data_IF_426185072728
#
_entry.id   IF_426185072728
#
_cell.length_a   1.000
_cell.length_b   1.000
_cell.length_c   1.000
_cell.angle_alpha   90.00
_cell.angle_beta   90.00
_cell.angle_gamma   90.00
#
_symmetry.space_group_name_H-M   'P 1'
#
loop_
_entity.id
_entity.type
_entity.pdbx_description
1 polymer ?
#
# COMPACT_ATOMS: atom_id res chain seq x y z
N UNK A 1 -18.63 -2.40 -58.23
CA UNK A 1 -17.59 -2.54 -58.02
C UNK A 1 -17.43 -2.14 -56.43
N UNK A 2 -18.99 -2.28 -55.44
CA UNK A 2 -18.76 -2.41 -54.07
C UNK A 2 -18.76 -3.70 -53.45
N UNK A 3 -18.07 -5.20 -53.90
CA UNK A 3 -17.30 -6.01 -53.13
C UNK A 3 -16.33 -5.58 -52.22
N UNK A 4 -15.77 -5.21 -53.42
CA UNK A 4 -13.77 -4.71 -52.92
C UNK A 4 -13.94 -3.86 -51.68
N UNK A 5 -14.62 -3.00 -51.39
CA UNK A 5 -15.26 -2.00 -50.50
C UNK A 5 -15.25 -2.60 -48.95
N UNK A 6 -16.54 -3.85 -49.28
CA UNK A 6 -16.65 -4.55 -48.18
C UNK A 6 -15.76 -5.09 -47.54
N UNK A 7 -14.63 -6.29 -48.65
CA UNK A 7 -13.77 -7.29 -47.73
C UNK A 7 -12.51 -5.99 -47.31
N UNK A 8 -12.43 -4.82 -47.65
CA UNK A 8 -11.94 -3.58 -46.97
C UNK A 8 -12.16 -3.48 -45.03
N UNK A 9 -13.60 -2.77 -45.69
CA UNK A 9 -14.32 -2.85 -43.94
C UNK A 9 -13.82 -4.19 -43.43
N UNK A 10 -14.32 -5.37 -43.49
CA UNK A 10 -14.36 -6.47 -42.94
C UNK A 10 -12.63 -6.56 -42.08
N UNK A 11 -11.91 -6.50 -43.06
CA UNK A 11 -10.64 -6.25 -43.37
C UNK A 11 -9.81 -5.91 -41.43
N UNK A 12 -10.65 -4.39 -41.67
CA UNK A 12 -10.19 -3.19 -41.02
C UNK A 12 -10.72 -3.68 -39.40
N UNK A 13 -11.87 -3.89 -39.30
CA UNK A 13 -12.57 -4.33 -38.79
C UNK A 13 -12.26 -5.57 -37.39
N UNK A 14 -11.51 -6.85 -37.92
CA UNK A 14 -11.22 -7.27 -37.48
C UNK A 14 -9.85 -7.31 -37.04
N UNK A 15 -9.05 -6.73 -37.88
CA UNK A 15 -7.43 -6.42 -37.23
C UNK A 15 -7.80 -5.11 -36.29
N UNK A 16 -9.06 -4.10 -36.02
CA UNK A 16 -9.27 -3.33 -34.79
C UNK A 16 -9.51 -4.09 -33.68
N UNK A 17 -10.40 -4.91 -33.82
CA UNK A 17 -10.76 -5.60 -33.00
C UNK A 17 -10.05 -6.88 -32.41
N UNK A 18 -8.68 -7.26 -33.30
CA UNK A 18 -7.79 -8.20 -32.37
C UNK A 18 -6.76 -7.19 -31.55
N UNK A 19 -6.68 -6.24 -32.36
CA UNK A 19 -5.74 -5.07 -31.33
C UNK A 19 -6.72 -4.32 -30.42
N UNK A 20 -7.93 -4.09 -30.26
CA UNK A 20 -8.48 -4.02 -29.18
C UNK A 20 -8.79 -4.86 -28.03
N UNK A 21 -8.96 -6.27 -28.42
CA UNK A 21 -8.95 -7.06 -27.70
C UNK A 21 -7.89 -7.37 -27.08
N UNK A 22 -6.50 -7.33 -27.59
CA UNK A 22 -5.05 -6.98 -27.04
C UNK A 22 -4.75 -6.63 -26.46
N UNK A 23 -5.25 -4.70 -26.71
CA UNK A 23 -5.35 -3.73 -25.29
C UNK A 23 -5.95 -4.12 -23.95
N UNK A 24 -7.55 -4.59 -24.25
CA UNK A 24 -7.79 -4.93 -23.18
C UNK A 24 -7.50 -6.51 -22.49
N UNK A 25 -6.68 -7.03 -23.23
CA UNK A 25 -6.23 -8.23 -22.52
C UNK A 25 -4.89 -8.51 -21.98
N UNK A 26 -4.18 -6.83 -22.17
CA UNK A 26 -3.24 -6.37 -21.18
C UNK A 26 -3.12 -7.43 -19.84
N UNK A 27 -2.75 -8.48 -19.74
CA UNK A 27 -3.02 -9.05 -18.36
C UNK A 27 -1.40 -7.81 -17.57
N UNK A 28 -1.81 -7.08 -16.52
CA UNK A 28 -1.50 -6.76 -15.37
C UNK A 28 -0.91 -7.65 -14.61
N UNK A 29 0.43 -8.40 -15.34
CA UNK A 29 1.73 -8.89 -15.05
C UNK A 29 2.38 -7.77 -13.88
N UNK A 30 1.45 -7.74 -12.74
CA UNK A 30 2.08 -7.36 -11.52
C UNK A 30 2.53 -8.70 -11.17
N UNK A 31 4.33 -9.35 -10.79
CA UNK A 31 4.33 -10.32 -9.85
C UNK A 31 3.73 -10.33 -9.35
N UNK A 32 2.72 -10.87 -8.82
CA UNK A 32 2.58 -11.37 -7.28
C UNK A 32 3.26 -12.73 -6.63
N UNK A 33 4.18 -12.19 -6.48
CA UNK A 33 4.71 -13.14 -5.42
C UNK A 33 4.34 -13.03 -4.30
N UNK A 34 3.10 -14.05 -3.87
CA UNK A 34 2.69 -14.77 -2.84
C UNK A 34 2.60 -13.49 -1.48
N UNK A 35 1.20 -13.52 -1.15
CA UNK A 35 0.50 -12.61 -0.40
C UNK A 35 -0.55 -12.47 -0.36
N UNK A 36 -2.10 -13.00 -0.47
CA UNK A 36 -3.47 -12.37 -0.95
C UNK A 36 -4.19 -11.99 0.72
N UNK A 37 -3.75 -11.18 1.19
CA UNK A 37 -3.94 -10.10 2.06
C UNK A 37 -4.03 -8.63 1.39
N UNK A 38 -4.88 -8.01 1.46
CA UNK A 38 -4.88 -6.26 1.32
C UNK A 38 -3.39 -5.63 2.02
N UNK A 39 -2.80 -6.03 0.90
CA UNK A 39 -1.24 -5.13 1.74
C UNK A 39 -1.88 -3.67 2.08
N UNK A 40 -1.88 -3.23 3.16
CA UNK A 40 -2.49 -2.19 3.64
C UNK A 40 -0.95 -1.02 3.25
N UNK A 41 -0.43 -0.42 2.44
CA UNK A 41 -0.13 0.85 1.94
C UNK A 41 0.45 1.17 3.23
N UNK A 42 1.88 1.03 3.78
CA UNK A 42 1.85 1.81 4.25
C UNK A 42 2.59 3.21 4.10
N UNK A 43 2.36 4.36 4.73
CA UNK A 43 3.03 5.16 3.53
C UNK A 43 4.07 5.24 3.56
N UNK A 44 4.47 6.50 2.44
CA UNK A 44 6.26 6.14 2.16
C UNK A 44 7.03 6.88 4.00
N UNK A 45 6.33 7.74 4.34
CA UNK A 45 7.06 7.95 5.85
C UNK A 45 5.69 7.91 6.91
N UNK A 46 6.42 6.76 7.22
CA UNK A 46 5.97 6.37 8.69
C UNK A 46 7.16 6.13 9.51
N UNK A 47 6.94 6.13 10.93
CA UNK A 47 7.72 5.34 11.89
C UNK A 47 6.65 4.98 13.06
N UNK A 48 7.21 3.94 13.50
CA UNK A 48 6.17 2.98 14.50
C UNK A 48 7.58 3.49 16.09
N UNK A 49 6.75 3.87 16.53
CA UNK A 49 7.04 3.78 18.40
C UNK A 49 6.63 2.56 18.76
N UNK A 50 8.24 2.28 19.45
CA UNK A 50 8.24 0.90 20.24
C UNK A 50 8.31 1.54 21.69
N UNK A 51 7.05 0.65 22.79
CA UNK A 51 7.86 0.53 23.97
C UNK A 51 8.82 0.58 24.67
N UNK A 52 9.37 1.61 25.06
CA UNK A 52 10.54 1.51 26.31
C UNK A 52 10.66 0.79 27.17
N UNK A 53 11.69 0.18 27.01
CA UNK A 53 11.75 -1.13 28.05
C UNK A 53 12.21 -0.40 29.61
N UNK A 54 11.87 -0.86 30.72
CA UNK A 54 12.13 -0.16 31.64
C UNK A 54 13.75 -1.09 32.09
N UNK A 55 14.03 0.06 32.43
CA UNK A 55 15.58 -0.39 32.64
C UNK A 55 15.73 -0.80 34.15
N UNK A 56 15.29 -0.58 35.00
CA UNK A 56 15.39 -0.70 36.27
C UNK A 56 14.62 -1.68 37.18
N UNK A 57 13.64 -2.13 36.57
CA UNK A 57 12.47 -3.16 36.55
C UNK A 57 11.70 -2.66 37.45
N UNK A 58 11.89 -1.56 38.28
CA UNK A 58 10.63 -1.02 39.06
C UNK A 58 9.25 -0.66 38.82
N UNK A 59 8.43 -1.73 39.03
CA UNK A 59 7.48 -1.05 39.02
C UNK A 59 6.59 0.62 39.34
N UNK A 60 7.66 0.97 40.24
CA UNK A 60 6.96 2.22 40.77
C UNK A 60 7.68 3.31 39.64
N UNK A 61 8.14 3.15 38.09
CA UNK A 61 8.76 3.51 37.54
C UNK A 61 8.54 2.94 35.85
N UNK A 62 7.52 1.85 36.02
CA UNK A 62 6.60 1.64 34.79
C UNK A 62 5.67 3.03 34.15
N UNK A 63 5.51 3.63 34.50
CA UNK A 63 4.49 4.76 34.00
C UNK A 63 5.44 5.64 33.27
N UNK A 64 6.85 5.82 33.77
CA UNK A 64 8.00 6.44 33.00
C UNK A 64 8.06 5.96 31.26
N UNK A 65 8.41 5.02 31.75
CA UNK A 65 8.91 4.15 29.96
C UNK A 65 7.23 4.41 29.05
N UNK A 66 6.28 4.30 30.07
CA UNK A 66 4.92 4.29 29.39
C UNK A 66 4.62 5.87 28.39
N UNK A 67 4.67 6.78 29.50
CA UNK A 67 4.85 8.17 29.46
C UNK A 67 5.51 9.11 28.43
N UNK A 68 6.59 8.81 28.36
CA UNK A 68 7.98 8.63 27.00
C UNK A 68 7.61 8.36 25.99
N UNK A 69 6.86 7.29 25.86
CA UNK A 69 6.63 6.48 24.74
C UNK A 69 5.28 7.53 24.23
N UNK A 70 4.74 7.71 25.23
CA UNK A 70 3.09 8.37 24.49
C UNK A 70 3.27 9.45 24.38
N UNK A 71 4.57 10.22 24.59
CA UNK A 71 5.25 11.40 24.62
C UNK A 71 5.35 12.03 23.22
N UNK A 72 6.70 10.82 22.78
CA UNK A 72 6.82 10.60 21.50
C UNK A 72 6.18 10.31 20.58
N UNK A 73 5.16 9.67 20.72
CA UNK A 73 3.78 9.20 19.60
C UNK A 73 3.20 10.39 19.82
N UNK A 74 2.47 11.02 20.25
CA UNK A 74 1.73 12.80 20.19
C UNK A 74 2.71 13.72 19.78
N UNK A 75 4.24 13.51 19.79
CA UNK A 75 4.74 14.73 19.17
C UNK A 75 5.09 14.87 17.82
N UNK A 76 5.38 12.97 17.58
CA UNK A 76 5.92 12.73 15.64
C UNK A 76 4.45 12.53 15.33
N UNK A 77 3.14 12.78 15.72
CA UNK A 77 1.74 12.58 15.48
C UNK A 77 1.54 14.56 14.47
N UNK A 78 2.40 15.11 15.53
CA UNK A 78 1.83 16.64 15.36
C UNK A 78 2.92 16.79 13.86
N UNK A 79 3.76 16.21 13.62
CA UNK A 79 4.15 16.28 11.72
C UNK A 79 3.31 16.13 10.88
N UNK A 80 2.78 17.03 10.17
CA UNK A 80 2.22 16.43 9.26
C UNK A 80 2.13 15.72 7.85
N UNK A 81 3.09 15.04 7.53
CA UNK A 81 3.62 14.25 6.94
C UNK A 81 4.35 12.97 7.46
N UNK A 82 4.36 12.44 8.53
CA UNK A 82 4.60 11.73 9.11
C UNK A 82 3.10 10.56 9.62
N UNK A 83 2.82 9.54 9.09
CA UNK A 83 2.10 8.38 9.38
C UNK A 83 2.79 7.82 11.44
N UNK A 84 2.19 8.42 11.89
CA UNK A 84 2.44 7.39 13.15
C UNK A 84 1.95 6.26 13.34
N UNK A 85 2.42 4.90 13.90
CA UNK A 85 1.49 3.92 13.70
C UNK A 85 1.47 3.94 15.87
N UNK A 86 0.00 3.33 16.23
CA UNK A 86 -0.17 3.82 17.57
C UNK A 86 0.61 2.91 18.51
N UNK A 87 0.76 2.44 19.16
CA UNK A 87 1.10 1.22 20.08
C UNK A 87 0.72 -0.18 19.82
N UNK A 88 -0.62 0.03 20.17
CA UNK A 88 -1.20 -0.92 20.25
C UNK A 88 -1.69 -1.86 18.67
N UNK A 89 -0.89 -1.46 17.92
CA UNK A 89 -1.04 -1.80 16.17
C UNK A 89 0.37 -2.03 15.63
N UNK A 90 1.56 -1.66 16.86
CA UNK A 90 2.87 -1.74 16.08
C UNK A 90 2.90 -3.19 16.77
N UNK A 91 2.15 -4.00 17.67
CA UNK A 91 2.07 -5.01 18.63
C UNK A 91 1.75 -6.26 17.81
N UNK A 92 0.96 -6.28 16.34
CA UNK A 92 0.64 -7.34 16.20
C UNK A 92 1.43 -7.60 14.64
#
# INVERSE_FOLDING_TARGET
TGRKLTAVIIVVAVVASALFAWQFLQPKTTPVAAGTGPRTEIPEKSIAVLPFENATRNADTEYLSDGISEALINSLTELQQLKVIARSTAFR
#
